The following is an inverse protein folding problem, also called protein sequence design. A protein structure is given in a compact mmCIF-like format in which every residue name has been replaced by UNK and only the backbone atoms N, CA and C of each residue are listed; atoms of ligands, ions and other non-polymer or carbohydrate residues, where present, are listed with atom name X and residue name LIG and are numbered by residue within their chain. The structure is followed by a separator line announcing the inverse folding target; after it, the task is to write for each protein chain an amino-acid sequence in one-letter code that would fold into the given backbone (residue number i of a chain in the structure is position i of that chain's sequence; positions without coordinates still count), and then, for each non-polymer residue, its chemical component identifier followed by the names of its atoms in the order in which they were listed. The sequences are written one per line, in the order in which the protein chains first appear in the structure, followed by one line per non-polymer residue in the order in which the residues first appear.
data_IF_235719457682
#
_entry.id   IF_235719457682
#
_cell.length_a   1.000
_cell.length_b   1.000
_cell.length_c   1.000
_cell.angle_alpha   90.00
_cell.angle_beta   90.00
_cell.angle_gamma   90.00
#
_symmetry.space_group_name_H-M   'P 1'
#
loop_
_entity.id
_entity.type
_entity.pdbx_description
1 polymer ?
#
# COMPACT_ATOMS: atom_id res chain seq x y z
N UNK A 1 18.87 9.34 -10.63
CA UNK A 1 18.22 8.89 -12.00
C UNK A 1 17.31 9.93 -12.26
N UNK A 2 17.33 9.90 -13.91
CA UNK A 2 16.19 11.05 -14.54
C UNK A 2 14.70 9.98 -14.16
N UNK A 3 13.94 10.39 -14.06
CA UNK A 3 12.36 10.03 -13.78
C UNK A 3 11.83 9.65 -15.22
N UNK A 4 12.45 10.22 -16.26
CA UNK A 4 12.14 9.74 -17.82
C UNK A 4 12.51 8.55 -18.07
N UNK A 5 13.43 7.54 -17.14
CA UNK A 5 13.82 6.44 -17.42
C UNK A 5 12.41 5.03 -16.80
N UNK A 6 11.42 5.90 -16.05
CA UNK A 6 10.36 4.80 -15.48
C UNK A 6 9.23 5.26 -16.32
N UNK A 7 9.50 5.90 -17.44
CA UNK A 7 8.60 6.59 -18.67
C UNK A 7 7.88 5.41 -19.70
N UNK A 8 6.93 5.10 -20.13
CA UNK A 8 6.44 3.95 -20.86
C UNK A 8 4.89 4.26 -21.40
N UNK A 9 4.34 4.04 -22.68
CA UNK A 9 2.89 4.32 -23.07
C UNK A 9 2.08 3.06 -22.69
N UNK A 10 1.09 3.54 -21.73
CA UNK A 10 0.33 2.71 -21.51
C UNK A 10 -1.20 2.93 -22.55
N UNK A 11 -0.84 1.63 -23.41
CA UNK A 11 -1.58 1.44 -24.69
C UNK A 11 -3.41 1.12 -24.80
N UNK A 12 -4.07 1.04 -25.16
CA UNK A 12 -5.27 0.94 -25.69
C UNK A 12 -5.56 -0.61 -25.23
N UNK A 13 -4.41 -1.29 -25.33
CA UNK A 13 -4.48 -2.71 -25.02
C UNK A 13 -4.53 -2.90 -23.16
N UNK A 14 -3.65 -2.28 -22.49
CA UNK A 14 -3.77 -2.29 -21.60
C UNK A 14 -4.42 -1.44 -20.68
N UNK A 15 -5.07 -2.35 -19.48
CA UNK A 15 -6.67 -1.83 -18.86
C UNK A 15 -6.65 -1.50 -17.29
N UNK A 16 -6.68 0.22 -16.89
CA UNK A 16 -6.79 0.18 -15.59
C UNK A 16 -8.27 -0.23 -15.26
N UNK A 17 -8.73 -1.38 -14.37
CA UNK A 17 -9.76 -1.75 -13.87
C UNK A 17 -9.95 -0.85 -12.73
N UNK A 18 -11.32 -0.16 -13.08
CA UNK A 18 -12.13 0.93 -12.03
C UNK A 18 -12.60 -0.52 -10.21
N UNK A 19 -12.48 -1.48 -11.16
CA UNK A 19 -13.63 -2.46 -9.79
C UNK A 19 -12.45 -3.78 -9.88
N UNK A 20 -12.62 -4.37 -8.68
CA UNK A 20 -12.48 -5.61 -8.94
C UNK A 20 -12.87 -6.46 -9.83
N UNK A 21 -12.23 -7.53 -10.77
CA UNK A 21 -12.91 -7.97 -12.31
C UNK A 21 -14.20 -9.46 -11.24
N UNK A 22 -13.72 -9.62 -9.83
CA UNK A 22 -14.71 -10.48 -9.29
C UNK A 22 -15.88 -10.08 -8.69
N UNK A 23 -16.10 -8.80 -8.56
CA UNK A 23 -17.22 -8.22 -8.52
C UNK A 23 -18.60 -8.21 -10.10
N UNK A 24 -17.64 -8.12 -11.04
CA UNK A 24 -18.28 -8.03 -12.18
C UNK A 24 -18.56 -8.81 -13.44
N UNK A 25 -18.26 -10.11 -12.99
CA UNK A 25 -17.99 -11.73 -13.71
C UNK A 25 -18.13 -12.19 -13.14
N UNK A 26 -18.89 -12.77 -11.57
CA UNK A 26 -18.76 -13.78 -10.81
C UNK A 26 -17.23 -14.56 -10.63
N UNK A 27 -16.38 -13.95 -10.71
CA UNK A 27 -14.83 -15.08 -10.77
C UNK A 27 -14.27 -14.70 -9.43
N UNK A 28 -12.92 -15.79 -9.11
CA UNK A 28 -12.54 -15.45 -7.99
C UNK A 28 -11.26 -14.61 -7.73
N UNK A 29 -10.84 -14.33 -6.65
CA UNK A 29 -10.14 -12.84 -6.51
C UNK A 29 -8.49 -13.59 -7.30
N UNK A 30 -8.00 -14.45 -7.51
CA UNK A 30 -6.74 -15.41 -7.77
C UNK A 30 -6.86 -15.59 -9.12
N UNK A 31 -8.06 -14.91 -9.74
CA UNK A 31 -8.09 -15.28 -11.12
C UNK A 31 -7.38 -14.14 -11.86
N UNK A 32 -5.83 -13.64 -11.30
CA UNK A 32 -5.40 -12.54 -11.81
C UNK A 32 -3.88 -13.38 -12.76
N UNK A 33 -3.37 -12.23 -13.72
CA UNK A 33 -2.25 -12.92 -14.36
C UNK A 33 -1.06 -12.37 -13.69
N UNK A 34 0.46 -13.26 -13.43
CA UNK A 34 1.14 -12.79 -12.53
C UNK A 34 2.43 -12.62 -13.46
N UNK A 35 3.29 -12.30 -13.77
CA UNK A 35 4.47 -11.81 -14.60
C UNK A 35 5.59 -12.21 -13.58
N UNK A 36 6.39 -13.11 -13.62
CA UNK A 36 7.20 -13.56 -13.03
C UNK A 36 8.74 -13.18 -13.83
N UNK A 37 9.41 -12.80 -12.70
CA UNK A 37 10.47 -11.37 -13.23
C UNK A 37 11.74 -12.19 -12.25
N UNK A 38 12.83 -12.65 -13.18
CA UNK A 38 14.02 -13.44 -12.21
C UNK A 38 15.19 -12.37 -12.53
N UNK A 39 15.73 -12.02 -11.73
CA UNK A 39 16.64 -10.91 -11.64
C UNK A 39 17.80 -12.04 -11.85
N UNK A 40 18.28 -12.55 -11.40
CA UNK A 40 19.52 -13.25 -11.61
C UNK A 40 19.45 -14.06 -13.55
N UNK A 41 18.41 -14.40 -14.10
CA UNK A 41 18.36 -14.97 -15.33
C UNK A 41 18.32 -13.92 -16.21
N UNK A 42 17.99 -13.02 -16.17
CA UNK A 42 17.14 -11.92 -16.64
C UNK A 42 15.61 -12.10 -17.27
N UNK A 43 15.30 -13.63 -16.90
CA UNK A 43 14.22 -14.48 -17.86
C UNK A 43 12.68 -13.41 -17.03
N UNK A 44 11.89 -13.42 -17.89
CA UNK A 44 10.58 -12.68 -17.93
C UNK A 44 9.53 -13.96 -18.77
N UNK A 45 8.73 -14.02 -18.25
CA UNK A 45 7.37 -14.70 -18.54
C UNK A 45 5.78 -14.72 -17.73
N UNK A 46 4.59 -14.74 -18.73
CA UNK A 46 3.68 -14.77 -17.58
C UNK A 46 2.83 -15.97 -17.02
N UNK A 47 2.26 -16.08 -15.98
CA UNK A 47 1.63 -17.09 -15.43
C UNK A 47 0.26 -16.99 -14.72
N UNK A 48 -0.59 -17.52 -14.21
CA UNK A 48 -1.68 -17.72 -13.81
C UNK A 48 -1.03 -17.00 -12.25
N UNK A 49 -1.86 -15.96 -11.27
CA UNK A 49 -1.72 -16.03 -9.81
C UNK A 49 -1.44 -17.55 -9.25
N UNK A 50 -2.46 -17.97 -9.29
CA UNK A 50 -2.11 -19.31 -8.56
C UNK A 50 -1.12 -20.24 -8.71
N UNK A 51 -0.05 -19.83 -9.51
CA UNK A 51 1.20 -20.26 -9.75
C UNK A 51 2.12 -20.02 -8.64
N UNK A 52 1.89 -18.83 -7.91
CA UNK A 52 2.60 -17.94 -7.28
C UNK A 52 3.41 -19.23 -5.85
N UNK A 53 2.57 -20.17 -5.64
CA UNK A 53 3.05 -21.36 -4.77
C UNK A 53 4.13 -22.15 -5.01
N UNK A 54 4.33 -22.27 -6.72
CA UNK A 54 5.21 -22.81 -6.96
C UNK A 54 6.59 -22.32 -6.92
N UNK A 55 6.74 -20.63 -6.66
CA UNK A 55 8.19 -20.07 -6.04
C UNK A 55 8.13 -20.03 -4.77
N UNK A 56 7.09 -20.50 -3.96
CA UNK A 56 7.57 -20.45 -2.68
C UNK A 56 8.11 -22.15 -2.23
N UNK A 57 9.23 -22.15 -1.12
CA UNK A 57 9.96 -23.19 -0.62
C UNK A 57 9.75 -23.29 1.08
N UNK A 58 10.10 -24.79 1.52
CA UNK A 58 10.10 -24.63 2.94
C UNK A 58 10.58 -23.77 3.60
N UNK A 59 10.53 -23.00 4.77
CA UNK A 59 11.00 -21.85 5.38
C UNK A 59 11.29 -20.35 4.42
N UNK A 60 10.39 -20.19 3.41
CA UNK A 60 10.34 -19.03 2.82
C UNK A 60 9.39 -18.28 3.69
N UNK A 61 9.03 -16.88 4.22
CA UNK A 61 8.45 -16.08 4.59
C UNK A 61 7.48 -15.49 4.34
N UNK A 62 6.34 -15.34 3.88
CA UNK A 62 5.26 -14.79 2.89
C UNK A 62 4.84 -13.43 4.00
N UNK A 63 5.38 -12.07 3.89
CA UNK A 63 4.56 -11.41 4.79
C UNK A 63 4.06 -10.38 4.27
N UNK A 64 2.51 -10.23 4.84
CA UNK A 64 1.60 -9.81 4.41
C UNK A 64 1.50 -7.86 4.95
N UNK A 65 0.50 -6.97 4.56
CA UNK A 65 0.61 -5.71 4.83
C UNK A 65 -1.52 -6.46 5.82
N UNK A 66 -1.50 -6.25 6.59
CA UNK A 66 -3.29 -6.44 7.27
C UNK A 66 -3.54 -5.31 7.23
N UNK A 67 -3.23 -4.29 7.29
CA UNK A 67 -4.03 -2.75 7.01
C UNK A 67 -5.11 -2.83 6.50
N UNK A 68 -6.00 -2.21 7.03
CA UNK A 68 -7.63 -2.17 6.11
C UNK A 68 -8.01 -0.64 5.65
N UNK A 69 -8.77 -0.31 5.01
CA UNK A 69 -8.79 0.89 4.74
C UNK A 69 -10.49 1.22 5.18
N UNK A 70 -10.51 2.26 6.13
CA UNK A 70 -11.58 3.30 6.07
C UNK A 70 -12.00 4.12 5.25
N UNK A 71 -13.08 4.83 5.41
CA UNK A 71 -13.98 5.98 4.58
C UNK A 71 -13.40 6.90 5.58
N UNK A 72 -13.47 7.59 4.54
CA UNK A 72 -12.59 9.48 4.87
C UNK A 72 -13.30 10.45 5.14
N UNK A 73 -14.70 10.74 4.84
CA UNK A 73 -15.45 11.10 4.88
C UNK A 73 -16.49 11.43 6.02
N UNK A 74 -16.61 12.71 6.56
CA UNK A 74 -17.45 12.34 7.36
C UNK A 74 -18.52 14.29 7.74
N UNK A 75 -19.51 13.75 8.84
CA UNK A 75 -20.51 15.05 9.01
C UNK A 75 -19.69 15.78 10.47
N UNK A 76 -19.42 17.22 10.65
CA UNK A 76 -19.24 17.61 12.05
C UNK A 76 -20.20 18.92 11.89
N UNK A 77 -20.45 19.02 13.56
CA UNK A 77 -21.00 20.08 14.18
C UNK A 77 -20.30 21.38 14.48
N UNK A 78 -20.12 22.40 14.08
CA UNK A 78 -19.43 23.87 14.85
C UNK A 78 -19.38 23.83 16.17
N UNK A 79 -18.82 24.49 16.96
CA UNK A 79 -19.63 25.74 18.09
C UNK A 79 -20.58 25.88 17.54
N UNK A 80 -21.29 26.51 16.42
CA UNK A 80 -22.64 27.55 16.18
C UNK A 80 -23.32 26.59 15.56
N UNK A 81 -23.61 25.28 15.55
CA UNK A 81 -23.95 24.25 15.41
C UNK A 81 -24.77 23.90 13.72
N UNK A 82 -23.46 24.46 13.40
CA UNK A 82 -23.37 24.48 11.77
C UNK A 82 -22.81 23.76 11.20
N UNK A 83 -23.92 22.86 10.32
CA UNK A 83 -23.17 21.32 9.58
C UNK A 83 -21.99 21.34 8.59
N UNK A 84 -20.88 20.59 8.94
CA UNK A 84 -19.73 20.65 8.05
C UNK A 84 -19.11 19.25 7.17
N UNK A 85 -19.03 19.19 5.88
CA UNK A 85 -18.77 17.91 5.49
C UNK A 85 -17.03 17.91 5.47
N UNK A 86 -16.32 17.37 6.18
CA UNK A 86 -15.01 16.65 6.39
C UNK A 86 -14.50 15.69 5.57
N UNK A 87 -12.93 15.64 4.98
CA UNK A 87 -12.24 15.21 4.57
C UNK A 87 -11.06 14.53 5.55
N UNK A 88 -11.01 13.44 5.75
CA UNK A 88 -9.64 12.99 6.12
C UNK A 88 -8.36 12.97 4.97
N UNK A 89 -7.66 13.28 4.78
CA UNK A 89 -7.04 13.64 3.87
C UNK A 89 -5.22 12.48 4.15
N UNK A 90 -5.51 12.47 5.31
CA UNK A 90 -4.19 11.55 5.87
C UNK A 90 -4.00 11.78 7.71
N UNK A 91 -3.11 11.14 8.07
CA UNK A 91 -2.41 11.07 9.37
C UNK A 91 -1.44 11.45 9.98
N UNK A 92 -0.67 12.41 11.01
CA UNK A 92 0.31 12.45 11.36
C UNK A 92 0.78 12.04 12.60
N UNK A 93 1.76 12.26 13.29
CA UNK A 93 2.16 11.55 14.45
C UNK A 93 1.64 12.53 15.41
N UNK A 94 1.18 11.85 16.63
CA UNK A 94 0.87 13.15 17.65
C UNK A 94 -0.76 12.95 17.81
N UNK A 95 -1.35 12.25 17.26
CA UNK A 95 -2.67 12.21 17.22
C UNK A 95 -3.67 13.32 16.36
N UNK A 96 -2.15 13.24 15.44
CA UNK A 96 -2.68 14.49 14.51
C UNK A 96 -3.25 14.50 13.14
N UNK A 97 -3.85 14.13 12.25
CA UNK A 97 -4.76 14.56 11.10
C UNK A 97 -4.12 15.74 9.90
N UNK A 98 -4.51 15.40 9.00
CA UNK A 98 -4.74 16.07 7.54
C UNK A 98 -6.09 16.19 7.01
N UNK A 99 -6.73 17.40 7.41
CA UNK A 99 -7.88 17.39 6.47
C UNK A 99 -8.84 18.62 5.59
N UNK A 100 -9.44 18.48 4.95
CA UNK A 100 -10.48 19.47 4.10
C UNK A 100 -11.94 19.56 4.32
N UNK A 101 -12.34 20.90 3.62
CA UNK A 101 -13.76 20.55 4.20
C UNK A 101 -14.14 19.94 2.40
N UNK A 102 -15.46 19.19 2.68
CA UNK A 102 -15.41 18.30 0.86
C UNK A 102 -15.93 19.75 0.23
N UNK A 103 -16.00 20.72 0.31
CA UNK A 103 -16.44 21.67 -0.56
C UNK A 103 -15.03 23.01 -0.72
N UNK A 104 -13.66 22.12 -0.62
CA UNK A 104 -12.67 23.18 0.10
C UNK A 104 -13.09 24.66 0.84
N UNK A 105 -14.05 24.04 1.41
CA UNK A 105 -14.80 25.45 2.62
C UNK A 105 -13.00 25.75 3.02
N UNK A 106 -13.02 27.47 3.42
CA UNK A 106 -11.95 27.66 4.64
C UNK A 106 -12.44 27.49 5.87
N UNK A 107 -11.29 26.81 6.50
CA UNK A 107 -11.51 26.60 7.95
C UNK A 107 -10.87 27.46 8.24
N UNK A 108 -10.49 27.98 9.89
CA UNK A 108 -9.94 28.86 10.61
C UNK A 108 -9.02 28.18 11.65
N UNK A 109 -8.27 28.52 12.00
CA UNK A 109 -7.10 28.10 13.57
C UNK A 109 -8.11 28.57 14.98
N UNK A 110 -7.76 27.38 15.47
CA UNK A 110 -8.85 27.10 16.74
C UNK A 110 -9.90 26.73 15.98
N UNK A 111 -10.20 26.60 15.19
CA UNK A 111 -12.25 26.22 15.10
C UNK A 111 -12.11 24.01 15.76
N UNK A 112 -13.17 24.34 16.03
CA UNK A 112 -13.11 22.50 17.02
C UNK A 112 -14.74 22.54 16.19
N UNK A 113 -14.48 21.31 15.46
CA UNK A 113 -15.66 20.45 15.26
C UNK A 113 -15.54 18.85 15.95
N UNK A 114 -17.07 18.96 15.92
CA UNK A 114 -17.32 17.66 17.12
C UNK A 114 -18.38 16.71 15.94
N UNK A 115 -18.17 15.55 15.81
CA UNK A 115 -18.83 14.33 15.12
C UNK A 115 -20.23 14.58 15.03
N UNK A 116 -21.02 14.90 14.39
CA UNK A 116 -22.62 14.78 14.60
C UNK A 116 -23.42 13.29 15.66
N UNK A 117 -23.19 12.14 15.27
CA UNK A 117 -23.51 10.79 15.54
C UNK A 117 -22.58 10.70 16.93
N UNK A 118 -21.51 11.27 17.09
CA UNK A 118 -20.62 10.40 18.66
C UNK A 118 -19.56 12.16 18.85
N UNK A 119 -20.77 12.87 19.40
CA UNK A 119 -19.86 14.52 20.39
C UNK A 119 -18.98 14.55 20.98
N UNK A 120 -18.33 13.22 21.73
CA UNK A 120 -17.24 13.28 22.26
C UNK A 120 -16.28 13.54 21.57
N UNK A 121 -15.89 12.90 20.26
CA UNK A 121 -15.03 12.90 19.45
C UNK A 121 -14.91 13.87 18.84
N UNK A 122 -14.01 15.25 19.37
CA UNK A 122 -13.79 16.51 18.50
C UNK A 122 -12.26 16.83 17.77
N UNK A 123 -12.26 17.76 16.98
CA UNK A 123 -11.17 17.68 16.20
C UNK A 123 -11.08 19.27 16.18
N UNK A 124 -9.78 19.84 16.37
CA UNK A 124 -9.11 21.14 16.34
C UNK A 124 -8.47 21.30 15.52
N UNK A 125 -8.35 22.29 14.58
CA UNK A 125 -7.33 22.83 14.07
C UNK A 125 -6.47 23.16 14.60
N UNK A 126 -5.48 23.13 14.06
CA UNK A 126 -4.20 24.25 14.19
C UNK A 126 -3.79 24.82 13.46
N UNK A 127 -3.60 24.88 12.18
CA UNK A 127 -3.13 25.58 11.41
C UNK A 127 -3.64 24.86 9.60
N UNK A 128 -2.86 25.60 8.65
CA UNK A 128 -3.13 25.56 7.31
C UNK A 128 -1.78 24.46 7.19
N UNK A 129 -2.29 23.73 6.22
CA UNK A 129 -1.03 22.78 6.22
C UNK A 129 -0.52 22.50 4.71
N UNK A 130 -1.54 22.75 3.78
CA UNK A 130 -1.18 23.37 2.11
C UNK A 130 -2.08 24.21 1.75
N UNK A 131 -1.50 25.05 0.43
CA UNK A 131 -2.24 25.96 -0.26
C UNK A 131 -3.53 25.32 -0.71
N UNK A 132 -3.72 24.21 -0.99
CA UNK A 132 -5.03 23.55 -1.45
C UNK A 132 -6.14 23.42 -0.43
N UNK A 133 -6.33 24.55 0.66
CA UNK A 133 -7.41 24.24 1.48
C UNK A 133 -7.23 22.98 2.60
N UNK A 134 -6.24 22.42 2.55
CA UNK A 134 -6.24 21.21 3.60
C UNK A 134 -5.40 22.19 5.29
N UNK A 135 -5.93 21.53 6.08
CA UNK A 135 -5.27 21.81 7.11
C UNK A 135 -4.80 20.84 8.52
N UNK A 136 -4.08 21.25 9.24
CA UNK A 136 -3.59 20.14 10.30
C UNK A 136 -4.64 20.61 11.28
N UNK A 137 -5.04 19.35 11.97
CA UNK A 137 -6.22 18.99 13.23
C UNK A 137 -5.16 17.96 14.13
N UNK A 138 -6.02 17.89 15.37
CA UNK A 138 -5.56 17.55 16.54
C UNK A 138 -7.09 16.94 16.76
N UNK A 139 -6.99 15.22 16.95
CA UNK A 139 -8.32 14.40 17.56
C UNK A 139 -7.74 14.11 18.88
N UNK A 140 -9.13 14.44 19.69
CA UNK A 140 -8.96 13.84 21.12
C UNK A 140 -9.10 13.09 21.30
N UNK A 141 -9.08 11.84 20.43
CA UNK A 141 -9.31 10.40 20.35
C UNK A 141 -9.50 10.08 18.76
N UNK A 142 -8.12 9.23 18.62
CA UNK A 142 -7.90 9.17 17.35
C UNK A 142 -8.18 7.77 17.01
N UNK A 143 -8.74 7.22 17.83
CA UNK A 143 -9.21 5.47 17.78
C UNK A 143 -10.78 5.66 17.86
N UNK A 144 -10.92 6.53 18.08
CA UNK A 144 -12.33 6.98 18.07
C UNK A 144 -13.13 7.16 16.79
N UNK A 145 -12.14 8.14 16.70
CA UNK A 145 -12.27 8.84 14.61
C UNK A 145 -12.60 7.86 14.09
N UNK A 146 -10.70 7.02 13.74
CA UNK A 146 -10.84 5.07 13.10
C UNK A 146 -12.13 4.48 13.12
N UNK A 147 -12.64 4.01 14.43
CA UNK A 147 -13.89 3.54 14.92
C UNK A 147 -15.15 3.90 13.85
N UNK A 148 -15.22 5.42 14.30
CA UNK A 148 -16.41 6.43 13.76
C UNK A 148 -15.94 6.23 12.19
N UNK A 149 -15.37 6.10 11.90
CA UNK A 149 -14.90 6.41 9.80
C UNK A 149 -15.03 4.90 9.48
N UNK A 150 -14.61 4.03 10.13
CA UNK A 150 -14.95 2.37 9.86
C UNK A 150 -16.30 1.92 9.81
N UNK A 151 -17.37 2.77 10.59
CA UNK A 151 -18.64 2.71 10.71
C UNK A 151 -19.75 3.33 10.04
N UNK A 152 -19.15 4.42 10.08
CA UNK A 152 -20.46 5.48 9.61
C UNK A 152 -19.69 6.87 8.61
N UNK A 153 -18.64 6.54 8.13
CA UNK A 153 -17.85 7.26 7.72
C UNK A 153 -18.31 7.27 6.15
N UNK A 154 -18.46 8.30 5.00
CA UNK A 154 -18.40 7.92 3.65
C UNK A 154 -17.03 7.92 3.13
N UNK A 155 -17.02 7.51 1.91
CA UNK A 155 -15.92 7.31 0.81
C UNK A 155 -16.48 8.23 -0.34
N UNK A 156 -14.95 8.51 -0.67
CA UNK A 156 -15.05 9.62 -2.06
C UNK A 156 -13.81 9.28 -2.56
N UNK A 157 -14.34 8.02 -3.48
CA UNK A 157 -13.05 7.70 -3.93
C UNK A 157 -13.57 7.76 -6.01
N UNK A 158 -12.26 8.55 -6.35
CA UNK A 158 -12.52 8.86 -8.01
C UNK A 158 -12.53 7.09 -8.95
N UNK A 159 -11.72 6.46 -7.95
CA UNK A 159 -11.31 4.80 -8.30
C UNK A 159 -12.01 3.69 -7.96
N UNK A 160 -13.11 3.89 -6.73
CA UNK A 160 -13.81 2.67 -5.71
C UNK A 160 -15.25 3.52 -5.59
N UNK A 161 -16.03 2.95 -6.98
CA UNK A 161 -17.32 3.04 -6.76
C UNK A 161 -18.37 2.55 -5.33
N UNK A 162 -18.41 3.71 -4.90
CA UNK A 162 -18.66 3.62 -3.25
C UNK A 162 -20.28 2.53 -3.10
N UNK A 163 -21.03 2.53 -4.24
CA UNK A 163 -21.89 1.77 -4.11
C UNK A 163 -21.98 0.13 -3.91
N UNK A 164 -20.56 -0.10 -4.79
CA UNK A 164 -20.39 -1.37 -4.73
C UNK A 164 -19.17 -1.63 -3.54
N UNK A 165 -18.81 -0.85 -3.20
CA UNK A 165 -18.27 -0.75 -1.57
C UNK A 165 -18.75 -1.55 -0.81
N UNK A 166 -19.89 -0.52 -0.41
CA UNK A 166 -20.98 -1.36 0.52
C UNK A 166 -21.24 -2.19 0.44
N UNK A 167 -21.54 -2.89 -0.98
CA UNK A 167 -22.51 -3.77 -1.50
C UNK A 167 -21.50 -5.12 -1.40
N UNK A 168 -20.67 -5.23 -1.75
CA UNK A 168 -19.22 -5.69 -1.50
C UNK A 168 -17.95 -5.10 -0.99
N UNK A 169 -18.01 -5.32 0.30
CA UNK A 169 -16.95 -4.72 1.07
C UNK A 169 -15.94 -5.40 1.19
N UNK A 170 -15.84 -6.57 1.26
CA UNK A 170 -14.13 -8.21 1.13
C UNK A 170 -13.99 -7.72 0.02
N UNK A 171 -14.55 -7.14 -0.93
CA UNK A 171 -13.84 -7.28 -2.70
C UNK A 171 -13.24 -6.37 -2.70
N UNK A 172 -13.58 -5.47 -1.64
CA UNK A 172 -12.03 -4.17 -1.55
C UNK A 172 -11.01 -4.22 -0.51
N UNK A 173 -10.83 -5.41 0.96
CA UNK A 173 -9.67 -6.23 0.87
C UNK A 173 -9.10 -6.80 0.85
N UNK A 174 -7.95 -7.22 1.54
CA UNK A 174 -7.09 -8.76 1.79
C UNK A 174 -8.17 -9.48 2.76
N UNK A 175 -8.25 -10.87 1.97
CA UNK A 175 -9.46 -11.79 3.07
C UNK A 175 -8.20 -11.74 4.99
N UNK A 176 -7.33 -11.56 5.11
CA UNK A 176 -6.27 -11.15 6.37
C UNK A 176 -6.45 -10.26 6.82
N UNK A 177 -6.88 -8.92 6.34
CA UNK A 177 -7.02 -7.53 7.12
C UNK A 177 -7.62 -7.34 8.21
N UNK A 178 -7.17 -6.63 9.45
CA UNK A 178 -7.70 -6.58 10.34
C UNK A 178 -7.77 -5.32 11.05
N UNK A 179 -6.70 -4.36 10.77
CA UNK A 179 -6.33 -2.82 11.28
C UNK A 179 -6.66 -1.76 10.63
N UNK A 180 -8.03 -1.19 11.02
CA UNK A 180 -8.27 -0.20 10.08
C UNK A 180 -7.09 1.38 10.15
N UNK A 181 -7.27 1.60 9.25
CA UNK A 181 -6.75 3.18 9.12
C UNK A 181 -5.76 3.28 7.92
N UNK A 182 -6.01 2.43 7.07
CA UNK A 182 -5.42 2.92 5.31
C UNK A 182 -6.66 4.00 4.82
N UNK A 183 -6.30 4.66 4.31
CA UNK A 183 -7.30 5.47 3.22
C UNK A 183 -7.19 4.91 2.03
N UNK A 184 -5.90 3.91 1.44
CA UNK A 184 -6.14 4.11 -0.02
C UNK A 184 -5.93 2.03 0.53
N UNK A 185 -6.67 1.32 -0.94
CA UNK A 185 -6.26 -0.76 -0.38
C UNK A 185 -4.99 -0.97 -0.71
N UNK A 186 -4.53 -1.32 0.38
CA UNK A 186 -3.00 -2.45 0.48
C UNK A 186 -3.44 -3.31 -0.74
N UNK A 187 -3.32 -2.98 -1.66
CA UNK A 187 -3.88 -4.14 -2.95
C UNK A 187 -3.04 -4.63 -3.46
N UNK A 188 -1.71 -4.97 -3.60
CA UNK A 188 -0.60 -6.28 -3.50
C UNK A 188 -1.33 -7.50 -3.13
N UNK A 189 -1.95 -7.59 -1.32
CA UNK A 189 -2.07 -9.04 -0.93
C UNK A 189 -3.67 -9.49 -1.79
N UNK A 190 -4.52 -8.84 -2.67
CA UNK A 190 -5.79 -8.52 -2.64
C UNK A 190 -5.80 -9.71 -3.57
N UNK A 191 -4.94 -10.39 -3.99
CA UNK A 191 -4.75 -11.85 -4.84
C UNK A 191 -4.98 -13.25 -4.16
N UNK A 192 -4.97 -12.79 -2.78
CA UNK A 192 -4.79 -14.20 -2.12
C UNK A 192 -6.48 -14.71 -1.67
N UNK A 193 -6.41 -15.70 -1.37
CA UNK A 193 -7.37 -16.77 -1.09
C UNK A 193 -7.11 -17.03 0.66
N UNK A 194 -7.86 -17.48 1.48
CA UNK A 194 -7.42 -18.48 2.91
C UNK A 194 -6.94 -19.73 2.17
N UNK A 195 -7.59 -20.27 0.95
CA UNK A 195 -7.53 -21.56 0.20
C UNK A 195 -5.79 -21.52 -0.55
N UNK A 196 -5.12 -20.20 -0.75
CA UNK A 196 -4.17 -20.37 -1.16
C UNK A 196 -3.22 -19.93 0.05
N UNK A 197 -3.55 -19.29 0.73
CA UNK A 197 -2.51 -19.00 2.28
C UNK A 197 -2.59 -20.59 2.65
N UNK A 198 -3.45 -21.52 2.39
CA UNK A 198 -3.01 -22.77 3.31
C UNK A 198 -2.44 -23.39 2.97
N UNK A 199 -2.28 -23.86 1.02
CA UNK A 199 -1.13 -23.99 0.26
C UNK A 199 -0.09 -23.78 0.39
N UNK A 200 0.14 -21.87 1.26
CA UNK A 200 1.51 -21.73 1.11
C UNK A 200 2.32 -22.70 2.06
N UNK A 201 1.14 -22.80 3.33
CA UNK A 201 1.52 -23.39 4.78
C UNK A 201 1.92 -25.01 4.29
N UNK A 202 1.24 -25.29 3.96
CA UNK A 202 1.20 -27.14 3.54
C UNK A 202 2.63 -27.42 2.89
N UNK A 203 3.17 -26.38 1.44
CA UNK A 203 4.68 -26.05 1.20
C UNK A 203 5.91 -26.46 2.11
N UNK A 204 5.48 -26.01 3.59
CA UNK A 204 6.55 -24.80 4.40
C UNK A 204 6.80 -23.61 4.25
N UNK A 205 5.85 -22.68 3.63
CA UNK A 205 5.86 -21.23 3.62
C UNK A 205 5.41 -20.80 5.06
N UNK A 206 6.03 -19.93 5.76
CA UNK A 206 5.75 -19.51 6.68
C UNK A 206 5.39 -17.97 6.67
N UNK A 207 3.94 -17.91 7.38
CA UNK A 207 2.58 -16.29 7.39
C UNK A 207 3.51 -15.54 7.80
N UNK A 208 3.86 -14.21 8.05
CA UNK A 208 3.81 -13.20 8.99
C UNK A 208 2.90 -11.89 8.55
N UNK A 209 2.74 -10.79 9.18
CA UNK A 209 1.91 -9.67 8.93
C UNK A 209 2.56 -8.45 9.66
N UNK A 210 2.97 -7.22 8.69
CA UNK A 210 2.84 -5.30 9.31
C UNK A 210 1.42 -5.44 8.96
N UNK A 211 1.40 -4.58 9.75
CA UNK A 211 0.70 -2.91 9.45
C UNK A 211 1.23 -1.89 8.63
N UNK A 212 0.96 -1.04 8.17
CA UNK A 212 1.19 -0.05 7.63
C UNK A 212 0.00 0.48 6.78
N UNK A 213 -0.64 1.75 7.32
CA UNK A 213 -1.38 2.60 7.03
C UNK A 213 -1.18 3.56 5.74
N UNK A 214 -1.83 3.02 4.63
CA UNK A 214 -1.33 3.61 3.40
C UNK A 214 -2.15 4.89 3.30
N UNK A 215 -1.21 5.77 3.23
CA UNK A 215 -2.17 7.56 3.89
C UNK A 215 -2.09 8.59 2.73
N UNK A 216 -2.89 9.15 2.36
CA UNK A 216 -3.34 9.77 1.16
C UNK A 216 -3.27 11.30 0.79
N UNK A 217 -1.91 11.13 2.02
CA UNK A 217 -1.03 12.56 1.18
C UNK A 217 -0.35 13.02 0.07
N UNK A 218 0.11 11.85 -0.60
CA UNK A 218 0.29 11.79 -2.04
C UNK A 218 -1.53 12.25 -2.44
N UNK A 219 -1.49 13.72 -3.00
CA UNK A 219 -3.01 14.05 -3.89
C UNK A 219 -3.08 12.56 -4.78
N UNK A 220 -4.20 11.86 -4.28
CA UNK A 220 -5.19 11.04 -5.14
C UNK A 220 -5.38 11.80 -6.53
N UNK A 221 -5.09 12.63 -7.18
CA UNK A 221 -5.12 13.33 -8.24
C UNK A 221 -3.60 13.54 -8.90
N UNK A 222 -2.65 13.10 -7.93
CA UNK A 222 -1.23 13.13 -8.81
C UNK A 222 -0.12 12.59 -8.22
N UNK A 223 -0.28 10.99 -8.28
CA UNK A 223 0.54 9.60 -8.24
C UNK A 223 1.76 9.73 -8.90
N UNK A 224 1.66 11.06 -9.62
CA UNK A 224 3.39 10.69 -10.49
C UNK A 224 4.49 11.79 -10.07
N UNK A 225 5.43 11.61 -9.87
CA UNK A 225 6.58 12.33 -9.68
C UNK A 225 7.08 13.69 -10.39
N UNK A 226 6.47 14.21 -9.68
CA UNK A 226 6.86 15.98 -11.19
C UNK A 226 8.53 16.12 -10.99
N UNK A 227 9.24 15.75 -10.08
CA UNK A 227 10.86 15.45 -10.16
C UNK A 227 11.49 15.56 -11.23
N UNK A 228 12.24 16.12 -11.72
CA UNK A 228 13.35 15.49 -12.72
C UNK A 228 14.38 14.62 -12.41
N UNK A 229 14.67 14.36 -11.14
CA UNK A 229 15.49 13.05 -10.91
C UNK A 229 14.83 12.59 -9.52
N UNK A 230 14.70 11.73 -9.64
CA UNK A 230 14.00 10.54 -8.50
C UNK A 230 14.34 10.27 -7.38
N UNK A 231 15.29 10.82 -6.95
CA UNK A 231 16.07 11.10 -5.94
C UNK A 231 15.78 11.99 -4.95
N UNK A 232 15.14 13.11 -5.74
CA UNK A 232 14.54 14.42 -5.40
C UNK A 232 13.01 14.20 -4.82
N UNK A 233 12.79 13.22 -4.86
CA UNK A 233 10.93 12.97 -4.30
C UNK A 233 11.18 12.61 -2.94
N UNK A 234 10.09 13.95 -2.05
CA UNK A 234 9.93 13.78 -1.06
C UNK A 234 8.56 12.73 -1.06
N UNK A 235 8.51 12.06 -0.08
CA UNK A 235 7.26 11.29 0.58
C UNK A 235 6.94 11.90 1.90
N UNK A 236 5.80 11.50 2.39
CA UNK A 236 5.02 11.69 3.24
C UNK A 236 5.22 10.36 4.00
N UNK A 237 5.17 10.67 5.42
CA UNK A 237 5.16 9.73 7.06
C UNK A 237 4.17 8.93 6.78
N UNK A 238 4.46 7.86 6.84
CA UNK A 238 3.45 6.88 7.17
C UNK A 238 3.54 5.73 8.34
N UNK A 239 2.10 5.79 9.26
CA UNK A 239 2.48 5.12 9.99
C UNK A 239 2.70 2.86 9.64
N UNK A 240 3.26 2.52 10.67
CA UNK A 240 3.91 1.40 10.43
C UNK A 240 3.83 0.99 12.15
N UNK A 241 3.43 -0.76 12.26
CA UNK A 241 3.61 -1.80 12.95
C UNK A 241 4.07 -3.12 12.55
N UNK A 242 5.13 -3.35 12.92
CA UNK A 242 5.96 -4.36 13.15
C UNK A 242 5.96 -5.04 14.19
N UNK A 243 5.22 -5.97 14.55
CA UNK A 243 4.92 -7.26 16.18
C UNK A 243 6.35 -8.02 16.12
N UNK A 244 6.20 -8.04 17.52
CA UNK A 244 7.57 -9.32 17.57
C UNK A 244 7.35 -10.49 16.98
N UNK A 245 5.92 -11.31 17.20
CA UNK A 245 6.37 -12.18 16.28
C UNK A 245 6.84 -12.37 14.65
N UNK A 246 6.43 -10.77 14.33
CA UNK A 246 6.91 -10.74 12.55
C UNK A 246 8.48 -10.93 12.49
N UNK A 247 9.10 -10.15 13.46
CA UNK A 247 10.01 -10.03 13.88
C UNK A 247 11.38 -11.61 13.97
N UNK A 248 10.48 -11.88 14.89
CA UNK A 248 11.17 -13.68 14.58
C UNK A 248 10.73 -14.26 13.71
N UNK A 249 10.12 -14.36 13.07
CA UNK A 249 9.96 -15.78 12.20
C UNK A 249 10.47 -14.97 11.49
N UNK A 250 10.93 -13.64 10.87
CA UNK A 250 11.66 -12.67 9.36
C UNK A 250 13.08 -13.75 10.06
N UNK A 251 13.49 -13.33 11.10
CA UNK A 251 15.16 -13.43 11.69
C UNK A 251 15.17 -14.64 11.74
N UNK A 252 14.20 -15.46 12.10
CA UNK A 252 14.87 -16.82 11.94
C UNK A 252 15.04 -17.70 10.69
N UNK A 253 14.16 -17.16 9.67
CA UNK A 253 14.44 -17.41 8.47
C UNK A 253 15.38 -16.86 7.86
N UNK A 254 15.83 -15.54 7.89
CA UNK A 254 17.32 -14.91 7.07
C UNK A 254 18.19 -15.80 7.73
N UNK A 255 18.12 -16.41 9.13
CA UNK A 255 19.06 -17.29 9.73
C UNK A 255 19.22 -18.72 9.15
N UNK A 256 18.24 -18.99 8.83
CA UNK A 256 18.07 -20.32 8.03
C UNK A 256 18.50 -20.80 6.65
N UNK A 257 18.53 -19.51 6.02
CA UNK A 257 18.64 -19.24 4.37
C UNK A 257 17.48 -19.00 3.85
N UNK A 258 16.30 -18.57 4.46
CA UNK A 258 14.96 -19.06 3.82
C UNK A 258 15.12 -17.75 3.35
N UNK A 259 13.99 -17.57 2.52
CA UNK A 259 13.79 -16.28 1.56
C UNK A 259 12.36 -15.03 2.09
N UNK A 260 12.77 -14.00 2.45
CA UNK A 260 11.04 -12.98 2.86
C UNK A 260 10.93 -12.39 1.23
N UNK A 261 9.51 -13.12 1.33
CA UNK A 261 8.22 -12.33 0.28
C UNK A 261 7.68 -11.12 1.14
N UNK A 262 8.11 -9.92 0.37
CA UNK A 262 7.02 -8.89 0.52
C UNK A 262 6.02 -8.74 -0.35
N UNK A 263 4.81 -9.00 0.45
CA UNK A 263 3.51 -8.93 -0.40
C UNK A 263 3.23 -7.57 -0.52
N UNK A 264 3.43 -6.84 -1.79
CA UNK A 264 3.61 -5.21 -1.66
C UNK A 264 4.72 -4.43 -1.72
N UNK A 265 4.98 -3.32 -1.95
CA UNK A 265 6.02 -2.05 -1.85
C UNK A 265 5.20 -1.31 -0.47
N UNK A 266 4.52 -1.66 -0.09
CA UNK A 266 4.58 -0.87 1.20
C UNK A 266 4.73 -2.06 2.69
N UNK A 267 4.85 -3.14 2.20
CA UNK A 267 5.30 -4.33 2.91
C UNK A 267 7.09 -4.08 2.91
N UNK A 268 7.43 -4.01 1.91
CA UNK A 268 9.18 -3.50 1.20
C UNK A 268 9.03 -2.79 2.01
N UNK A 269 8.81 -1.41 2.27
CA UNK A 269 9.28 -0.12 2.88
C UNK A 269 8.71 -0.30 4.37
N UNK A 270 7.86 -0.61 4.98
CA UNK A 270 7.94 -1.35 6.75
C UNK A 270 9.12 -2.10 6.76
N UNK A 271 9.04 -3.06 6.20
CA UNK A 271 10.53 -3.82 6.51
C UNK A 271 11.72 -3.50 6.70
N UNK A 272 12.02 -2.67 5.15
CA UNK A 272 13.14 -2.11 5.87
C UNK A 272 13.45 -0.87 6.45
N UNK A 273 12.47 -0.06 6.96
CA UNK A 273 12.17 0.61 7.60
C UNK A 273 12.42 0.19 9.02
N UNK A 274 11.99 -0.76 9.43
CA UNK A 274 12.57 -1.80 10.94
C UNK A 274 13.83 -2.63 11.22
N UNK A 275 14.53 -2.13 9.88
CA UNK A 275 15.93 -3.34 10.16
C UNK A 275 16.94 -2.63 10.93
N UNK A 276 17.49 -2.70 11.73
CA UNK A 276 18.65 -2.04 12.41
C UNK A 276 19.60 -3.00 12.00
N UNK A 277 20.53 -1.60 11.02
CA UNK A 277 21.62 -1.58 10.65
C UNK A 277 23.06 -2.05 11.44
N UNK A 278 22.58 -1.73 12.97
CA UNK A 278 23.49 -1.78 14.36
C UNK A 278 23.36 -2.90 14.68
N UNK A 279 22.04 -4.01 14.83
CA UNK A 279 22.21 -5.25 14.86
C UNK A 279 22.09 -6.33 14.21
N UNK A 280 22.13 -5.69 12.59
CA UNK A 280 22.26 -6.97 11.42
C UNK A 280 20.91 -7.60 11.55
N UNK A 281 19.94 -7.01 12.23
CA UNK A 281 18.52 -7.89 11.96
C UNK A 281 17.34 -6.89 12.16
N UNK A 282 15.93 -7.71 11.90
CA UNK A 282 14.76 -6.63 12.22
C UNK A 282 14.41 -7.04 13.50
N UNK A 283 14.08 -5.50 13.85
CA UNK A 283 13.71 -5.22 15.34
C UNK A 283 11.85 -5.20 15.55
N UNK A 284 11.22 -5.75 15.95
CA UNK A 284 9.65 -4.95 16.51
C UNK A 284 9.46 -3.72 16.91
N UNK A 285 9.03 -2.60 15.65
CA UNK A 285 8.92 -1.82 16.25
C UNK A 285 7.22 -1.01 15.55
N UNK A 286 7.01 0.00 16.17
CA UNK A 286 5.98 1.02 15.19
C UNK A 286 6.30 2.31 15.66
N UNK A 287 5.74 3.29 14.41
CA UNK A 287 6.21 4.48 14.37
C UNK A 287 5.67 5.34 13.13
N UNK A 288 6.48 6.12 12.39
CA UNK A 288 6.07 6.91 11.53
C UNK A 288 7.21 6.47 10.30
N UNK A 289 7.51 6.13 9.34
CA UNK A 289 8.58 6.13 8.20
C UNK A 289 8.02 7.03 7.04
N UNK A 290 9.50 7.52 6.74
CA UNK A 290 9.16 8.55 5.44
C UNK A 290 10.46 7.77 4.16
N UNK A 291 10.74 6.49 4.35
CA UNK A 291 11.54 5.76 3.73
C UNK A 291 11.68 5.71 2.48
N UNK A 292 11.73 6.57 1.42
CA UNK A 292 11.89 6.50 0.48
C UNK A 292 13.18 5.34 -0.64
N UNK A 293 12.55 4.06 -1.44
CA UNK A 293 13.37 3.17 -1.53
C UNK A 293 13.54 3.37 -3.31
N UNK A 294 14.78 3.73 -3.60
CA UNK A 294 15.26 4.60 -4.75
C UNK A 294 16.58 3.64 -5.55
N UNK A 295 16.77 3.95 -6.83
CA UNK A 295 18.15 3.66 -7.37
C UNK A 295 19.44 3.92 -6.06
N UNK A 296 20.02 3.19 -5.82
CA UNK A 296 20.90 2.37 -4.94
C UNK A 296 20.61 2.55 -3.55
N UNK A 297 19.72 2.13 -3.16
CA UNK A 297 19.44 1.99 -1.45
C UNK A 297 19.49 0.18 -1.89
N UNK A 298 20.51 0.07 -0.78
CA UNK A 298 21.03 -1.65 -0.28
C UNK A 298 19.32 -2.31 0.60
N UNK A 299 18.29 -3.22 -0.14
CA UNK A 299 17.64 -3.77 0.86
C UNK A 299 18.49 -4.47 1.29
N UNK A 300 17.88 -5.45 2.64
CA UNK A 300 18.65 -5.61 3.56
C UNK A 300 17.83 -6.93 4.55
N UNK A 301 16.53 -6.75 3.96
CA UNK A 301 15.42 -7.45 4.45
C UNK A 301 14.78 -8.44 3.44
N UNK A 302 13.97 -7.84 2.44
CA UNK A 302 13.15 -8.59 1.23
C UNK A 302 14.25 -8.79 -0.08
N UNK A 303 13.86 -10.38 0.21
CA UNK A 303 14.54 -11.26 -1.07
C UNK A 303 14.01 -11.17 -2.40
N UNK A 304 12.46 -11.46 -2.30
CA UNK A 304 11.55 -11.62 -3.68
C UNK A 304 10.73 -10.78 -3.02
N UNK A 305 9.68 -9.96 -4.19
CA UNK A 305 8.61 -8.66 -4.11
C UNK A 305 7.82 -9.54 -5.03
N UNK A 306 6.41 -9.67 -4.24
CA UNK A 306 5.19 -9.68 -4.84
C UNK A 306 4.27 -8.25 -4.83
N UNK A 307 4.48 -7.69 -6.39
CA UNK A 307 3.45 -6.21 -6.46
C UNK A 307 3.05 -6.35 -7.61
N UNK A 308 1.23 -5.29 -7.79
CA UNK A 308 0.44 -4.34 -8.37
C UNK A 308 1.55 -4.31 -10.06
N UNK A 309 1.44 -4.07 -11.27
CA UNK A 309 1.72 -3.53 -12.03
C UNK A 309 1.52 -2.07 -12.20
N UNK A 310 2.73 -0.79 -12.24
CA UNK A 310 2.28 0.13 -11.88
C UNK A 310 2.78 1.04 -12.88
N UNK A 311 1.59 2.47 -12.51
CA UNK A 311 1.78 2.85 -13.56
C UNK A 311 3.54 3.51 -13.65
N UNK A 312 3.30 4.77 -15.23
CA UNK A 312 4.57 5.38 -15.24
C UNK A 312 4.77 6.81 -14.23
N UNK A 313 5.90 6.42 -14.30
CA UNK A 313 6.51 7.78 -13.17
C UNK A 313 5.95 7.64 -11.39
N UNK A 314 5.84 6.43 -11.26
CA UNK A 314 5.07 6.69 -9.83
C UNK A 314 6.64 6.27 -8.36
N UNK A 315 5.74 6.55 -7.02
CA UNK A 315 7.15 5.88 -6.48
C UNK A 315 7.16 4.63 -6.15
N UNK A 316 6.18 3.92 -6.42
CA UNK A 316 5.78 2.45 -6.28
C UNK A 316 6.54 2.11 -7.81
N UNK A 317 6.60 2.48 -8.90
CA UNK A 317 7.46 1.94 -9.94
C UNK A 317 9.24 2.22 -9.71
N UNK A 318 9.72 3.08 -9.10
CA UNK A 318 10.63 3.43 -8.73
C UNK A 318 11.08 2.46 -7.74
N UNK A 319 10.32 2.10 -6.70
CA UNK A 319 10.63 0.90 -5.70
C UNK A 319 11.40 -0.42 -6.36
N UNK A 320 9.83 -0.53 -7.14
CA UNK A 320 9.90 -2.12 -7.85
C UNK A 320 11.26 -2.03 -9.17
N UNK A 321 11.34 -1.26 -9.92
CA UNK A 321 13.06 -1.00 -10.19
C UNK A 321 14.37 -0.66 -10.11
N UNK A 322 14.10 -0.37 -8.39
CA UNK A 322 15.32 -0.45 -7.43
C UNK A 322 15.42 -1.86 -7.06
N UNK A 323 14.18 -2.77 -7.11
CA UNK A 323 14.03 -3.84 -6.79
C UNK A 323 14.92 -5.04 -7.88
N UNK A 324 13.82 -4.96 -9.05
CA UNK A 324 14.24 -5.41 -10.00
C UNK A 324 15.57 -5.17 -10.95
N UNK A 325 16.39 -4.07 -10.79
CA UNK A 325 17.25 -3.48 -11.54
C UNK A 325 16.25 -2.66 -12.88
N UNK A 326 16.61 -1.78 -12.96
CA UNK A 326 15.75 -0.45 -13.93
C UNK A 326 15.83 -0.77 -15.22
N UNK A 327 16.54 -1.40 -16.22
CA UNK A 327 16.67 -1.56 -17.10
C UNK A 327 15.87 -3.17 -17.71
N UNK A 328 15.96 -3.83 -16.56
CA UNK A 328 15.55 -5.66 -16.91
C UNK A 328 14.08 -4.77 -16.68
N UNK A 329 13.26 -4.63 -15.31
CA UNK A 329 11.92 -4.02 -15.60
C UNK A 329 11.13 -3.09 -16.54
N UNK A 330 12.37 -2.33 -17.27
CA UNK A 330 11.72 -1.36 -18.39
C UNK A 330 11.30 -2.43 -19.58
N UNK A 331 12.58 -3.36 -19.53
CA UNK A 331 12.36 -4.60 -21.13
C UNK A 331 10.97 -5.64 -19.96
N UNK A 332 10.94 -5.75 -19.51
CA UNK A 332 9.25 -6.36 -18.74
C UNK A 332 8.37 -5.45 -19.25
N UNK A 333 8.22 -3.96 -18.26
CA UNK A 333 6.82 -3.20 -19.57
C UNK A 333 7.51 -2.84 -20.96
N UNK A 334 8.55 -3.60 -21.27
CA UNK A 334 8.21 -3.13 -23.01
C UNK A 334 7.34 -4.32 -23.62
N UNK A 335 7.44 -5.33 -22.93
CA UNK A 335 7.32 -6.76 -23.58
C UNK A 335 5.65 -6.87 -23.76
N UNK A 336 5.69 -7.90 -24.94
CA UNK A 336 4.37 -8.15 -25.30
C UNK A 336 3.30 -8.54 -23.98
N UNK A 337 3.91 -9.51 -23.38
CA UNK A 337 3.34 -9.94 -22.39
C UNK A 337 2.72 -9.49 -21.31
N UNK A 338 3.36 -8.43 -20.83
CA UNK A 338 2.85 -6.84 -20.26
C UNK A 338 1.49 -6.10 -21.25
N UNK A 339 1.64 -5.60 -22.29
CA UNK A 339 0.86 -5.28 -22.84
C UNK A 339 -0.42 -5.91 -23.09
N UNK A 340 -0.87 -7.01 -22.63
CA UNK A 340 -2.27 -7.77 -22.20
C UNK A 340 -2.63 -8.13 -20.92
N UNK A 341 -1.65 -7.43 -20.18
CA UNK A 341 -2.42 -6.98 -18.65
C UNK A 341 -3.03 -5.88 -18.65
N UNK A 342 -3.81 -6.00 -17.07
CA UNK A 342 -4.37 -5.25 -16.15
C UNK A 342 -3.35 -4.49 -15.22
N UNK A 343 -3.49 -2.92 -15.14
CA UNK A 343 -2.71 -2.52 -14.28
C UNK A 343 -3.27 -1.60 -13.30
N UNK A 344 -2.35 -1.45 -11.77
CA UNK A 344 -3.03 -1.02 -10.61
C UNK A 344 -4.01 -1.51 -9.61
N UNK A 345 -3.92 -1.21 -8.86
CA UNK A 345 -4.56 -1.28 -7.57
C UNK A 345 -5.84 -3.18 -8.23
N UNK A 346 -6.69 -3.17 -9.22
CA UNK A 346 -7.29 -4.42 -9.22
C UNK A 346 -6.78 -5.16 -10.31
N UNK A 347 -5.55 -5.09 -11.19
CA UNK A 347 -4.78 -5.63 -12.32
C UNK A 347 -4.48 -6.57 -12.30
N UNK A 348 -3.50 -7.27 -12.86
CA UNK A 348 -2.39 -8.32 -12.47
C UNK A 348 -1.20 -7.93 -11.42
N UNK A 349 -0.41 -8.60 -11.43
CA UNK A 349 0.89 -8.81 -10.47
C UNK A 349 2.21 -8.70 -11.15
N UNK A 350 3.06 -8.60 -10.73
CA UNK A 350 4.65 -8.84 -10.84
C UNK A 350 5.48 -9.59 -9.56
N UNK A 351 5.93 -10.65 -9.61
CA UNK A 351 6.42 -11.64 -9.10
C UNK A 351 8.04 -11.30 -9.38
N UNK A 352 8.95 -10.59 -8.50
CA UNK A 352 10.43 -10.47 -8.68
C UNK A 352 11.24 -11.52 -7.76
N UNK A 353 11.69 -12.32 -8.39
CA UNK A 353 12.66 -13.21 -7.75
C UNK A 353 14.06 -13.10 -8.01
N UNK A 354 15.06 -13.92 -7.09
CA UNK A 354 16.24 -14.20 -7.71
C UNK A 354 16.56 -15.64 -7.21
N UNK A 355 17.17 -16.42 -8.38
CA UNK A 355 17.42 -17.78 -7.73
C UNK A 355 18.36 -17.52 -6.54
N UNK A 356 18.79 -19.21 -5.96
CA UNK A 356 19.70 -19.41 -5.00
C UNK A 356 20.93 -19.22 -6.00
N UNK A 357 22.13 -18.59 -6.26
CA UNK A 357 23.39 -17.90 -7.07
C UNK A 357 24.47 -17.77 -5.82
N UNK A 358 25.04 -18.67 -5.71
CA UNK A 358 26.74 -18.69 -4.56
C UNK A 358 27.06 -17.26 -4.87
N UNK A 359 26.93 -16.42 -3.53
CA UNK A 359 27.49 -15.02 -3.60
C UNK A 359 27.33 -14.88 -1.96
#
# INVERSE_FOLDING_TARGET
MLTEKYDFRITDQMTIPLRPHWIANDSYREKCKMLVLNRSKGEIHKVDFSKVTDYIKEGDVICFNDSTIINHMFICKTRQNRLIKIVLEGFLPNNRVIISGLLKERLNANDVFYLVDNPEISIKIEQKFSEESQYRAVVENHEALICYLASHGERLDEYVDSSLFYKYPDAYRSVFSKKYGSLEIPSAGIHFTWDLIQKIKDKGGLISFITLHVASTEMLSNRKIQTKCVEEVTINEEYYEVPQATADIINTAKQNGGRIFAVGTTVTRCLESAYSREHNCLKASSGWTELYIHPGYQLKVVDCLLTNLHQPKTTHMVLTGQFAGVDLLMKAYASEDIQSCQFDMFGDCMLIIQDEGQG
#
